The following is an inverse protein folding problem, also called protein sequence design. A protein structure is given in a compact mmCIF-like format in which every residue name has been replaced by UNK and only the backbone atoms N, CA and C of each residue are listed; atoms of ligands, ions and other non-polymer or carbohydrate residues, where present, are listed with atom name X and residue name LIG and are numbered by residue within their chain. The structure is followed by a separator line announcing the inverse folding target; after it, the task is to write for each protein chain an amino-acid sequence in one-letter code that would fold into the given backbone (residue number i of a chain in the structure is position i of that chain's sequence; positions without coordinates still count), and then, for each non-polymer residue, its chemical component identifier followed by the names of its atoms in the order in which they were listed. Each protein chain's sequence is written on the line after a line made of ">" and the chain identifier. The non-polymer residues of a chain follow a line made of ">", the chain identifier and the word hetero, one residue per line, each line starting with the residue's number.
data_IF_052977603842
#
_entry.id   IF_052977603842
#
_cell.length_a   1.000
_cell.length_b   1.000
_cell.length_c   1.000
_cell.angle_alpha   90.00
_cell.angle_beta   90.00
_cell.angle_gamma   90.00
#
_symmetry.space_group_name_H-M   'P 1'
#
loop_
_entity.id
_entity.type
_entity.pdbx_description
1 polymer ?
#
# COMPACT_ATOMS: atom_id res chain seq x y z
N UNK A 1 -5.35 -13.76 -22.37
CA UNK A 1 -5.59 -12.00 -21.74
C UNK A 1 -6.07 -13.15 -20.33
N UNK A 2 -5.25 -12.95 -19.15
CA UNK A 2 -5.90 -13.09 -17.55
C UNK A 2 -6.52 -12.25 -17.54
N UNK A 3 -7.75 -12.20 -16.92
CA UNK A 3 -9.04 -11.55 -16.19
C UNK A 3 -7.81 -10.49 -15.21
N UNK A 4 -8.23 -9.12 -15.38
CA UNK A 4 -8.02 -8.81 -14.20
C UNK A 4 -8.10 -9.24 -13.01
N UNK A 5 -7.37 -9.36 -11.98
CA UNK A 5 -7.19 -10.33 -10.79
C UNK A 5 -8.52 -9.25 -10.20
N UNK A 6 -9.61 -9.67 -9.62
CA UNK A 6 -10.72 -9.06 -8.96
C UNK A 6 -9.91 -8.24 -7.50
N UNK A 7 -9.60 -7.16 -7.15
CA UNK A 7 -9.04 -6.75 -6.04
C UNK A 7 -9.56 -7.57 -4.72
N UNK A 8 -8.66 -8.05 -4.06
CA UNK A 8 -8.73 -8.74 -2.87
C UNK A 8 -9.76 -7.62 -1.55
N UNK A 9 -10.49 -8.53 -1.04
CA UNK A 9 -11.24 -7.19 0.18
C UNK A 9 -10.05 -6.87 1.33
N UNK A 10 -9.97 -6.40 1.10
CA UNK A 10 -8.98 -5.78 2.00
C UNK A 10 -9.93 -5.82 3.61
N UNK A 11 -9.40 -6.39 4.72
CA UNK A 11 -9.66 -6.48 6.05
C UNK A 11 -8.45 -5.40 7.02
N UNK A 12 -8.70 -4.49 7.17
CA UNK A 12 -8.08 -3.94 8.46
C UNK A 12 -8.13 -3.58 9.62
N UNK A 13 -6.97 -4.25 10.69
CA UNK A 13 -7.14 -3.76 11.95
C UNK A 13 -7.96 -2.26 12.49
N UNK A 14 -8.69 -2.21 13.58
CA UNK A 14 -8.95 -1.39 14.22
C UNK A 14 -7.71 -0.45 14.63
N UNK A 15 -7.71 0.79 13.91
CA UNK A 15 -6.76 2.22 14.14
C UNK A 15 -6.77 2.07 15.58
N UNK A 16 -5.80 2.75 16.35
CA UNK A 16 -5.07 3.14 17.49
C UNK A 16 -6.31 4.16 18.09
N UNK A 17 -6.56 4.13 19.40
CA UNK A 17 -7.76 4.70 19.74
C UNK A 17 -8.25 6.12 19.32
N UNK A 18 -7.09 6.81 19.36
CA UNK A 18 -7.11 8.79 19.02
C UNK A 18 -7.55 8.53 17.27
N UNK A 19 -6.79 7.77 16.94
CA UNK A 19 -6.95 7.86 15.09
C UNK A 19 -8.01 7.09 15.03
N UNK A 20 -9.35 6.45 15.83
CA UNK A 20 -10.16 5.62 15.39
C UNK A 20 -11.36 7.10 15.58
N UNK A 21 -10.87 7.60 16.78
CA UNK A 21 -11.97 8.76 16.76
C UNK A 21 -11.74 10.14 15.85
N UNK A 22 -11.13 10.02 15.71
CA UNK A 22 -10.87 11.04 14.27
C UNK A 22 -11.21 10.80 13.17
N UNK A 23 -11.25 9.12 13.07
CA UNK A 23 -12.06 8.62 11.85
C UNK A 23 -13.58 8.77 11.89
N UNK A 24 -13.83 8.60 13.15
CA UNK A 24 -14.96 8.33 13.41
C UNK A 24 -15.82 9.62 13.07
N UNK A 25 -15.50 10.89 13.99
CA UNK A 25 -15.70 12.61 13.67
C UNK A 25 -15.82 12.81 12.61
N UNK A 26 -14.90 12.79 11.54
CA UNK A 26 -14.69 12.88 10.13
C UNK A 26 -15.78 12.55 9.31
N UNK A 27 -16.11 10.41 9.16
CA UNK A 27 -16.85 10.20 9.08
C UNK A 27 -19.05 11.23 9.34
N UNK A 28 -18.41 11.41 10.67
CA UNK A 28 -19.69 11.95 11.19
C UNK A 28 -20.29 13.18 10.38
N UNK A 29 -18.95 14.27 10.40
CA UNK A 29 -19.32 15.34 9.66
C UNK A 29 -19.81 15.41 8.44
N UNK A 30 -19.33 14.61 7.33
CA UNK A 30 -19.43 14.24 6.16
C UNK A 30 -20.27 13.19 5.86
N UNK A 31 -21.30 12.92 6.96
CA UNK A 31 -22.44 12.01 6.75
C UNK A 31 -22.41 10.78 6.32
N UNK A 32 -20.83 10.09 6.35
CA UNK A 32 -20.15 8.66 5.80
C UNK A 32 -20.39 7.83 6.56
N UNK A 33 -20.60 6.35 5.87
CA UNK A 33 -20.23 5.28 6.42
C UNK A 33 -18.57 5.21 6.65
N UNK A 34 -18.47 4.88 8.07
CA UNK A 34 -16.86 4.62 8.56
C UNK A 34 -16.10 4.25 7.71
N UNK A 35 -16.71 2.71 6.82
CA UNK A 35 -15.60 2.14 5.72
C UNK A 35 -15.40 2.64 4.94
N UNK A 36 -16.21 3.76 4.68
CA UNK A 36 -16.31 4.39 3.14
C UNK A 36 -15.11 5.67 3.39
N UNK A 37 -15.08 6.23 4.51
CA UNK A 37 -14.26 7.39 4.64
C UNK A 37 -12.72 6.91 4.96
N UNK A 38 -12.92 5.27 5.89
CA UNK A 38 -11.46 4.91 6.33
C UNK A 38 -11.05 5.03 4.79
N UNK A 39 -11.78 4.19 3.85
CA UNK A 39 -11.05 4.04 2.50
C UNK A 39 -10.36 5.05 1.82
N UNK A 40 -11.63 6.04 2.17
CA UNK A 40 -10.99 7.53 1.10
C UNK A 40 -9.69 8.08 1.53
N UNK A 41 -9.70 7.80 2.87
CA UNK A 41 -8.82 8.69 4.27
C UNK A 41 -7.21 8.09 3.17
N UNK A 42 -6.97 6.58 3.10
CA UNK A 42 -6.50 5.48 2.76
C UNK A 42 -5.99 6.28 1.74
N UNK A 43 -7.07 6.28 0.20
CA UNK A 43 -6.50 6.22 -0.83
C UNK A 43 -6.23 7.65 -0.98
N UNK A 44 -6.19 8.65 0.14
CA UNK A 44 -5.84 10.24 -0.15
C UNK A 44 -4.54 10.27 0.50
N UNK A 45 -4.05 9.39 1.44
CA UNK A 45 -3.09 9.33 2.44
C UNK A 45 -2.03 8.96 0.77
N UNK A 46 -2.19 7.67 0.44
CA UNK A 46 -1.56 7.00 -0.58
C UNK A 46 -0.85 8.17 -2.11
N UNK A 47 -2.07 8.68 -2.12
CA UNK A 47 -2.07 9.60 -3.35
C UNK A 47 -0.72 10.84 -3.02
N UNK A 48 -0.82 11.20 -1.57
CA UNK A 48 0.06 12.17 -0.92
C UNK A 48 1.47 11.45 -1.47
N UNK A 49 1.68 10.18 -0.84
CA UNK A 49 2.77 9.58 -0.97
C UNK A 49 3.21 8.99 -2.01
N UNK A 50 2.62 9.59 -3.24
CA UNK A 50 3.16 9.07 -4.51
C UNK A 50 4.34 9.17 -4.96
N UNK A 51 4.72 10.40 -4.68
CA UNK A 51 6.18 10.91 -5.14
C UNK A 51 7.44 10.37 -4.16
N UNK A 52 6.91 9.66 -3.21
CA UNK A 52 8.15 8.61 -2.19
C UNK A 52 7.75 7.23 -2.93
N UNK A 53 6.75 6.83 -3.02
CA UNK A 53 6.61 5.43 -3.61
C UNK A 53 7.19 5.06 -4.59
N UNK A 54 6.73 6.36 -6.10
CA UNK A 54 7.03 5.77 -7.27
C UNK A 54 8.37 5.58 -7.87
N UNK A 55 9.30 6.23 -7.10
CA UNK A 55 10.95 6.54 -7.59
C UNK A 55 11.33 4.99 -6.79
N UNK A 56 10.82 4.50 -5.76
CA UNK A 56 11.37 2.72 -5.52
C UNK A 56 11.26 1.70 -5.93
N UNK A 57 9.59 2.55 -6.75
CA UNK A 57 8.60 1.17 -7.78
C UNK A 57 10.05 1.47 -9.18
N UNK A 58 10.07 2.86 -9.71
CA UNK A 58 10.80 2.45 -10.61
C UNK A 58 12.72 1.77 -10.70
N UNK A 59 13.15 2.13 -9.40
CA UNK A 59 13.62 1.63 -9.00
C UNK A 59 14.03 0.04 -8.68
N UNK A 60 12.64 -0.56 -8.60
CA UNK A 60 12.77 -1.95 -8.57
C UNK A 60 12.68 -2.30 -10.24
N UNK A 61 11.43 -1.73 -10.74
CA UNK A 61 11.24 -2.22 -12.28
C UNK A 61 12.26 -2.12 -13.01
N UNK A 62 13.09 -0.99 -13.19
CA UNK A 62 15.11 -1.10 -14.09
C UNK A 62 15.48 -2.79 -13.30
N UNK A 63 15.25 -2.92 -12.17
CA UNK A 63 16.28 -4.02 -11.69
C UNK A 63 15.54 -5.07 -11.95
N UNK A 64 13.82 -5.21 -12.61
CA UNK A 64 13.50 -6.44 -13.34
C UNK A 64 13.14 -6.24 -14.73
N UNK A 65 13.89 -5.29 -15.59
CA UNK A 65 13.85 -4.75 -16.50
C UNK A 65 12.00 -4.74 -16.90
N UNK A 66 11.23 -4.10 -16.53
CA UNK A 66 9.89 -3.89 -16.48
C UNK A 66 9.68 -2.43 -16.18
N UNK A 67 8.35 -1.67 -16.79
CA UNK A 67 8.16 -0.74 -15.96
C UNK A 67 7.39 -0.49 -14.90
N UNK A 68 7.47 0.32 -14.39
CA UNK A 68 6.91 0.99 -13.44
C UNK A 68 4.85 0.48 -13.07
N UNK A 69 4.53 0.53 -13.87
CA UNK A 69 3.02 -0.09 -14.35
C UNK A 69 3.02 -1.20 -14.24
N UNK A 70 3.34 -2.07 -14.83
CA UNK A 70 3.88 -3.59 -14.93
C UNK A 70 4.15 -3.61 -13.37
N UNK A 71 5.31 -3.45 -13.19
CA UNK A 71 5.65 -3.57 -11.72
C UNK A 71 4.74 -3.40 -10.48
N UNK A 72 3.60 -2.58 -10.61
CA UNK A 72 2.63 -2.09 -9.72
C UNK A 72 1.73 -3.33 -10.13
N UNK A 73 1.05 -3.89 -11.21
CA UNK A 73 0.32 -5.05 -11.53
C UNK A 73 0.64 -6.03 -10.92
N UNK A 74 2.34 -6.73 -11.27
CA UNK A 74 2.95 -7.74 -10.79
C UNK A 74 2.70 -7.52 -9.08
N UNK A 75 2.99 -6.43 -8.41
CA UNK A 75 2.89 -6.51 -7.27
C UNK A 75 1.52 -7.02 -6.32
N UNK A 76 0.63 -5.86 -7.37
CA UNK A 76 -0.74 -6.31 -6.67
C UNK A 76 -1.53 -7.76 -7.08
N UNK A 77 -0.60 -8.53 -7.92
CA UNK A 77 -0.97 -10.09 -8.41
C UNK A 77 -0.49 -10.95 -7.45
N UNK A 78 0.90 -10.53 -7.33
CA UNK A 78 1.87 -11.47 -6.75
C UNK A 78 3.15 -10.80 -5.88
N UNK A 79 2.73 -10.52 -5.03
CA UNK A 79 4.02 -10.10 -4.20
C UNK A 79 4.93 -10.85 -3.64
N UNK A 80 5.23 -11.63 -3.03
CA UNK A 80 5.79 -12.69 -2.76
C UNK A 80 6.35 -12.62 -4.14
N UNK A 81 6.48 -13.33 -5.08
CA UNK A 81 7.08 -13.56 -6.20
C UNK A 81 8.14 -11.93 -6.39
N UNK A 82 7.79 -10.58 -6.23
CA UNK A 82 8.52 -9.67 -6.44
C UNK A 82 9.11 -9.57 -5.53
N UNK A 83 8.98 -10.28 -4.09
CA UNK A 83 10.14 -9.51 -3.08
C UNK A 83 11.02 -11.08 -3.46
N UNK A 84 10.90 -11.92 -3.73
CA UNK A 84 11.70 -13.00 -3.60
C UNK A 84 12.87 -12.49 -4.97
N UNK A 85 12.10 -12.16 -6.29
CA UNK A 85 12.82 -12.05 -7.47
C UNK A 85 13.41 -10.64 -7.99
N UNK A 86 13.39 -10.33 -6.86
CA UNK A 86 12.84 -8.10 -7.44
C UNK A 86 13.73 -7.91 -6.33
N UNK A 87 13.21 -7.80 -5.00
CA UNK A 87 13.35 -6.74 -3.87
C UNK A 87 14.57 -7.47 -2.77
N UNK A 88 14.65 -9.20 -2.90
CA UNK A 88 15.53 -9.86 -1.77
C UNK A 88 17.12 -9.44 -2.53
N UNK A 89 17.14 -9.52 -3.54
CA UNK A 89 18.47 -9.23 -4.02
C UNK A 89 19.08 -7.81 -4.30
N UNK A 90 17.96 -6.80 -4.15
CA UNK A 90 18.56 -5.49 -4.30
C UNK A 90 17.69 -3.89 -3.03
N UNK A 91 17.98 -4.70 -1.71
CA UNK A 91 17.83 -4.25 -0.79
C UNK A 91 17.64 -2.64 -1.02
N UNK A 92 16.72 -1.54 -0.71
CA UNK A 92 16.40 -0.09 -0.63
C UNK A 92 16.55 -0.02 1.07
N UNK A 93 16.57 -0.43 1.52
CA UNK A 93 16.55 -0.19 3.07
C UNK A 93 17.36 -1.45 3.80
N UNK A 94 17.61 -1.00 4.83
CA UNK A 94 18.49 -1.97 6.01
C UNK A 94 17.50 -2.85 6.51
N UNK A 95 18.20 -4.26 6.78
CA UNK A 95 16.83 -5.32 7.56
C UNK A 95 16.70 -4.94 9.04
N UNK A 96 16.85 -3.85 9.46
CA UNK A 96 17.39 -4.28 10.94
C UNK A 96 16.36 -3.05 11.72
N UNK A 97 15.07 -2.35 11.04
CA UNK A 97 14.82 -1.63 11.41
C UNK A 97 12.92 -2.04 12.06
N UNK A 98 12.69 -1.99 13.20
CA UNK A 98 11.31 -2.70 13.74
C UNK A 98 10.48 -1.99 12.98
N UNK A 99 9.28 -2.83 12.80
CA UNK A 99 7.88 -1.88 12.21
C UNK A 99 7.32 -0.78 13.56
N UNK A 100 6.77 0.19 13.81
CA UNK A 100 6.52 0.82 14.73
C UNK A 100 5.08 0.38 15.21
N UNK A 101 4.47 -0.14 14.51
CA UNK A 101 3.02 -1.21 14.62
C UNK A 101 3.18 -2.90 14.77
N UNK A 102 4.40 -2.84 14.99
CA UNK A 102 4.66 -4.41 15.73
C UNK A 102 4.73 -4.41 17.11
N UNK A 103 3.47 -4.28 17.79
CA UNK A 103 3.16 -4.69 19.22
C UNK A 103 2.04 -6.03 19.50
#
# INVERSE_FOLDING_TARGET
>A
MSDPATPAKLTINCPPEYEYKLLAALACFLNRPIETQATAALSMYLRQGHDRIMPQVRYYAHKAEMSEYELLDKIAADPQWVYDNVVQGNPIHPSDESDVFSD
#
